data_IF_933277966015
#
_entry.id   IF_933277966015
#
_cell.length_a   1.000
_cell.length_b   1.000
_cell.length_c   1.000
_cell.angle_alpha   90.00
_cell.angle_beta   90.00
_cell.angle_gamma   90.00
#
_symmetry.space_group_name_H-M   'P 1'
#
loop_
_entity.id
_entity.type
_entity.pdbx_description
1 polymer ?
#
# COMPACT_ATOMS: atom_id res chain seq x y z
N UNK A 1 1.08 -6.48 -3.48
CA UNK A 1 1.89 -4.88 -3.55
C UNK A 1 1.97 -4.10 -2.74
N UNK A 2 2.76 -2.98 -3.14
CA UNK A 2 3.02 -1.94 -1.96
C UNK A 2 2.33 -0.57 -2.57
N UNK A 3 1.59 -0.11 -1.36
CA UNK A 3 0.46 1.08 -1.67
C UNK A 3 1.28 2.52 -1.10
N UNK A 4 2.25 2.32 -0.50
CA UNK A 4 3.09 3.45 0.10
C UNK A 4 4.54 3.18 0.81
N UNK A 5 5.71 4.51 0.93
CA UNK A 5 6.43 4.13 2.44
C UNK A 5 6.09 5.70 2.81
N UNK A 6 5.83 5.65 4.17
CA UNK A 6 5.60 6.96 5.24
C UNK A 6 6.59 6.69 6.34
N UNK A 7 6.34 7.74 6.75
CA UNK A 7 7.46 8.34 7.77
C UNK A 7 7.05 7.85 9.47
N UNK A 8 5.89 6.80 9.28
CA UNK A 8 5.56 6.70 10.18
C UNK A 8 4.58 5.39 10.69
N UNK A 9 4.22 4.60 11.61
CA UNK A 9 2.91 3.88 11.59
C UNK A 9 1.64 4.38 11.65
N UNK A 10 1.56 5.15 12.28
CA UNK A 10 -0.09 5.87 12.18
C UNK A 10 -0.27 6.28 11.09
N UNK A 11 0.77 7.51 10.26
CA UNK A 11 0.78 7.98 8.61
C UNK A 11 0.29 6.37 8.08
N UNK A 12 1.22 5.52 7.94
CA UNK A 12 0.87 4.06 7.43
C UNK A 12 -0.96 3.18 7.64
N UNK A 13 -1.75 3.59 8.67
CA UNK A 13 -2.56 3.56 8.89
C UNK A 13 -3.40 4.64 8.36
N UNK A 14 -3.34 5.48 8.68
CA UNK A 14 -4.32 7.00 8.11
C UNK A 14 -4.23 6.94 6.90
N UNK A 15 -3.18 6.55 6.12
CA UNK A 15 -3.17 6.22 4.25
C UNK A 15 -4.14 4.75 4.17
N UNK A 16 -4.01 3.98 4.64
CA UNK A 16 -5.23 2.81 4.56
C UNK A 16 -6.44 3.13 4.81
N UNK A 17 -6.45 3.98 5.59
CA UNK A 17 -8.25 4.27 5.90
C UNK A 17 -8.45 4.86 4.65
N UNK A 18 -7.85 6.06 4.56
CA UNK A 18 -8.06 6.82 3.44
C UNK A 18 -8.20 5.99 1.87
N UNK A 19 -7.51 4.92 1.55
CA UNK A 19 -7.43 4.17 0.31
C UNK A 19 -8.69 3.35 0.40
N UNK A 20 -9.12 2.99 1.98
CA UNK A 20 -10.58 1.78 1.42
C UNK A 20 -11.65 2.82 1.58
N UNK A 21 -11.76 4.28 1.73
CA UNK A 21 -12.63 4.77 1.85
C UNK A 21 -13.00 5.04 0.41
N UNK A 22 -11.74 5.40 -0.34
CA UNK A 22 -11.92 5.78 -2.12
C UNK A 22 -11.97 4.48 -2.71
N UNK A 23 -11.70 3.40 -2.65
CA UNK A 23 -11.36 2.48 -3.36
C UNK A 23 -11.83 0.98 -2.48
N UNK A 24 -13.36 0.56 -3.14
CA UNK A 24 -14.15 -0.41 -2.40
C UNK A 24 -13.32 -1.66 -2.74
N UNK A 25 -12.62 -2.27 -3.60
CA UNK A 25 -12.02 -3.20 -3.63
C UNK A 25 -10.98 -3.68 -2.85
N UNK A 26 -10.71 -2.62 -1.53
CA UNK A 26 -9.98 -2.73 -0.67
C UNK A 26 -10.81 -2.69 0.42
N UNK A 27 -11.90 -3.18 0.88
CA UNK A 27 -12.90 -3.37 1.62
C UNK A 27 -12.41 -4.49 1.83
N UNK A 28 -12.88 -5.13 3.27
CA UNK A 28 -12.46 -6.28 4.07
C UNK A 28 -11.23 -6.75 4.20
N UNK A 29 -10.34 -6.26 3.19
CA UNK A 29 -8.99 -6.56 3.32
C UNK A 29 -8.13 -5.79 4.78
N UNK A 30 -7.16 -6.39 4.64
CA UNK A 30 -5.96 -6.33 5.88
C UNK A 30 -4.38 -5.77 5.23
N UNK A 31 -3.74 -4.99 5.32
CA UNK A 31 -2.90 -4.08 5.27
C UNK A 31 -1.48 -4.85 5.85
N UNK A 32 -0.37 -4.80 5.10
CA UNK A 32 0.87 -5.38 6.10
C UNK A 32 1.15 -3.85 5.91
N UNK A 33 2.14 -3.35 7.13
CA UNK A 33 2.49 -2.45 7.79
C UNK A 33 3.67 -2.64 8.07
N UNK A 34 4.66 -2.05 7.47
CA UNK A 34 6.52 -2.93 8.03
C UNK A 34 7.52 -2.14 8.21
N UNK A 35 8.17 -1.55 9.11
CA UNK A 35 9.04 -0.69 9.39
C UNK A 35 10.14 -1.14 8.93
N UNK A 36 10.63 -0.38 8.14
CA UNK A 36 11.62 -0.49 7.08
C UNK A 36 13.09 0.75 7.50
N UNK A 37 13.92 0.00 7.52
CA UNK A 37 15.32 0.90 8.00
C UNK A 37 16.74 0.75 7.09
N UNK A 38 17.07 2.12 6.93
CA UNK A 38 18.55 1.63 6.01
C UNK A 38 19.36 3.22 6.32
N UNK A 39 20.56 2.37 6.55
CA UNK A 39 21.74 3.23 7.24
C UNK A 39 22.06 4.52 6.10
N UNK A 40 22.10 5.89 7.01
CA UNK A 40 21.69 6.99 5.73
C UNK A 40 20.61 7.90 5.52
N UNK A 41 19.08 6.81 5.59
CA UNK A 41 17.84 7.22 5.53
C UNK A 41 16.90 7.10 7.01
N UNK A 42 15.84 8.21 6.77
CA UNK A 42 14.87 7.71 7.42
C UNK A 42 14.24 6.80 8.18
N UNK A 43 13.51 6.62 8.74
CA UNK A 43 12.44 4.74 9.42
C UNK A 43 11.59 5.44 8.20
N UNK A 44 11.59 4.14 7.66
CA UNK A 44 9.97 4.65 6.61
C UNK A 44 9.14 3.19 7.16
N UNK A 45 7.95 3.42 7.01
CA UNK A 45 7.03 2.72 6.90
C UNK A 45 6.57 2.16 5.74
N UNK A 46 6.66 0.67 5.15
CA UNK A 46 5.99 -0.06 4.05
C UNK A 46 4.48 -0.32 4.47
N UNK A 47 3.71 0.41 3.53
CA UNK A 47 2.20 0.14 3.48
C UNK A 47 1.72 -0.96 2.15
N UNK A 48 1.68 -2.47 2.51
CA UNK A 48 1.74 -3.44 1.54
C UNK A 48 0.43 -4.00 1.53
N UNK A 49 -0.32 -4.45 0.64
CA UNK A 49 -1.74 -5.95 0.64
C UNK A 49 -1.06 -6.89 -0.33
N UNK A 50 -0.89 -7.81 0.84
CA UNK A 50 -1.19 -9.36 -0.13
C UNK A 50 -2.12 -9.38 -1.41
N UNK A 51 -1.20 -10.28 -2.61
CA UNK A 51 -2.55 -10.65 -3.55
C UNK A 51 -2.29 -11.68 -3.60
N UNK A 52 -3.00 -12.49 -4.57
CA UNK A 52 -2.69 -14.01 -4.54
C UNK A 52 -1.86 -14.30 -5.72
N UNK A 53 -2.76 -13.45 -6.74
CA UNK A 53 -1.98 -13.25 -8.48
C UNK A 53 -1.53 -12.26 -8.62
N UNK A 54 -0.05 -11.89 -9.79
CA UNK A 54 0.05 -10.98 -10.45
C UNK A 54 -1.28 -9.99 -11.23
N UNK A 55 -1.68 -10.69 -11.75
CA UNK A 55 -2.46 -10.41 -12.55
C UNK A 55 -3.62 -9.52 -11.69
N UNK A 56 -3.94 -9.79 -10.58
CA UNK A 56 -4.80 -9.47 -9.44
C UNK A 56 -4.53 -8.04 -9.29
N UNK A 57 -3.10 -8.02 -8.88
CA UNK A 57 -2.06 -7.11 -8.55
C UNK A 57 -2.35 -6.15 -9.49
N UNK A 58 -2.13 -5.85 -10.26
CA UNK A 58 -2.18 -5.42 -11.66
C UNK A 58 -3.70 -4.29 -11.61
N UNK A 59 -4.83 -4.98 -11.44
CA UNK A 59 -5.65 -4.35 -12.17
C UNK A 59 -6.21 -3.33 -10.45
N UNK A 60 -6.10 -4.43 -9.65
CA UNK A 60 -6.29 -3.82 -8.11
C UNK A 60 -5.14 -2.53 -7.93
N UNK A 61 -3.92 -2.75 -8.98
CA UNK A 61 -2.88 -1.21 -8.62
C UNK A 61 -3.47 -0.26 -9.27
N UNK A 62 -3.85 -0.31 -10.68
CA UNK A 62 -4.72 0.84 -11.81
C UNK A 62 -5.73 1.11 -11.20
N UNK A 63 -6.61 0.34 -10.38
CA UNK A 63 -8.04 0.90 -9.52
C UNK A 63 -7.56 1.93 -8.30
N UNK A 64 -6.67 1.98 -7.43
CA UNK A 64 -5.95 2.41 -6.52
C UNK A 64 -5.29 4.05 -7.00
N UNK A 65 -4.71 3.67 -8.24
CA UNK A 65 -4.22 5.12 -8.62
C UNK A 65 -4.76 5.83 -9.14
N UNK A 66 -5.95 5.32 -10.07
CA UNK A 66 -7.14 5.95 -10.72
C UNK A 66 -7.89 6.82 -9.58
N UNK A 67 -8.31 6.20 -8.44
CA UNK A 67 -8.60 6.80 -7.18
C UNK A 67 -7.57 8.34 -6.72
N UNK A 68 -6.32 8.40 -6.74
CA UNK A 68 -5.32 9.03 -6.25
C UNK A 68 -4.73 8.70 -5.16
N UNK A 69 -4.16 7.05 -5.33
CA UNK A 69 -3.94 6.38 -4.38
C UNK A 69 -2.24 5.92 -5.00
N UNK A 70 -1.29 5.94 -4.54
CA UNK A 70 0.06 5.68 -4.67
C UNK A 70 -0.11 3.93 -5.10
N UNK A 71 0.58 3.23 -5.92
CA UNK A 71 0.68 1.82 -5.73
C UNK A 71 1.56 1.26 -6.82
N UNK A 72 2.52 0.16 -6.71
CA UNK A 72 3.64 -0.24 -7.27
C UNK A 72 3.20 -2.09 -6.67
N UNK A 73 2.81 -2.57 -7.94
CA UNK A 73 3.24 -4.04 -7.95
C UNK A 73 4.41 -4.73 -7.97
N UNK A 74 5.38 -4.79 -6.66
CA UNK A 74 6.61 -5.23 -6.04
C UNK A 74 6.62 -7.19 -6.76
N UNK A 75 6.84 -7.45 -7.87
CA UNK A 75 6.88 -9.10 -8.42
C UNK A 75 7.02 -8.58 -10.13
N UNK A 76 8.52 -8.41 -10.34
CA UNK A 76 8.68 -8.99 -11.67
C UNK A 76 10.08 -9.69 -11.46
#
# INVERSE_FOLDING_TARGET
MQLGALDSEAGARAEWDRLTRRVPELQGRSPQITRFEREGRPTMWRLRLGVEDAGSAGALCEAVKSRGGACAVLGG
#
